data_IF_557787220405
#
_entry.id   IF_557787220405
#
_cell.length_a   1.000
_cell.length_b   1.000
_cell.length_c   1.000
_cell.angle_alpha   90.00
_cell.angle_beta   90.00
_cell.angle_gamma   90.00
#
_symmetry.space_group_name_H-M   'P 1'
#
loop_
_entity.id
_entity.type
_entity.pdbx_description
1 polymer ?
#
# COMPACT_ATOMS: atom_id res chain seq x y z
N UNK A 1 -35.86 -5.75 -0.76
CA UNK A 1 -35.17 -5.72 -1.71
C UNK A 1 -33.51 -5.75 -1.31
N UNK A 2 -33.16 -7.32 -1.55
CA UNK A 2 -31.91 -7.88 -0.73
C UNK A 2 -30.74 -6.56 -1.75
N UNK A 3 -30.62 -5.17 -1.60
CA UNK A 3 -29.66 -4.55 -2.11
C UNK A 3 -27.97 -5.54 -2.06
N UNK A 4 -27.85 -5.46 -3.69
CA UNK A 4 -25.94 -6.04 -3.49
C UNK A 4 -24.92 -5.59 -2.34
N UNK A 5 -24.21 -6.12 -1.90
CA UNK A 5 -23.32 -5.41 -0.80
C UNK A 5 -22.63 -4.97 -1.94
N UNK A 6 -22.33 -3.10 -1.81
CA UNK A 6 -21.17 -2.77 -2.73
C UNK A 6 -19.74 -3.31 -3.01
N UNK A 7 -19.31 -3.53 -4.37
CA UNK A 7 -17.82 -3.67 -4.28
C UNK A 7 -16.64 -2.66 -4.47
N UNK A 8 -15.50 -2.83 -3.79
CA UNK A 8 -15.01 -2.00 -3.46
C UNK A 8 -13.85 -2.85 -4.52
N UNK A 9 -12.55 -2.09 -4.87
CA UNK A 9 -11.46 -2.78 -5.55
C UNK A 9 -10.26 -1.65 -4.98
N UNK A 10 -9.65 -2.71 -4.60
CA UNK A 10 -7.86 -1.68 -4.05
C UNK A 10 -6.71 -2.36 -4.58
N UNK A 11 -5.87 -1.54 -5.67
CA UNK A 11 -4.96 -1.92 -5.99
C UNK A 11 -3.70 -1.10 -5.22
N UNK A 12 -2.65 -1.34 -4.72
CA UNK A 12 -1.39 -0.87 -3.97
C UNK A 12 -0.17 -1.87 -4.49
N UNK A 13 0.66 -1.14 -4.31
CA UNK A 13 2.20 -1.07 -4.63
C UNK A 13 2.81 -2.62 -4.13
N UNK A 14 3.94 -3.30 -4.40
CA UNK A 14 4.32 -3.92 -3.79
C UNK A 14 5.44 -3.74 -2.71
N UNK A 15 5.46 -2.05 -2.63
CA UNK A 15 6.42 -1.89 -1.07
C UNK A 15 5.71 -1.37 -0.05
N UNK A 16 6.59 -0.61 0.67
CA UNK A 16 6.10 -0.86 2.22
C UNK A 16 4.52 0.19 2.08
N UNK A 17 4.94 1.11 1.26
CA UNK A 17 3.75 2.12 1.73
C UNK A 17 2.76 2.27 0.67
N UNK A 18 2.78 0.74 -0.50
CA UNK A 18 1.80 0.66 -1.46
C UNK A 18 0.61 -0.79 -0.19
N UNK A 19 1.50 -1.17 0.98
CA UNK A 19 1.04 -2.35 1.57
C UNK A 19 0.54 -1.63 2.73
N UNK A 20 1.17 -0.24 3.27
CA UNK A 20 0.52 0.19 4.34
C UNK A 20 -1.23 1.00 4.03
N UNK A 21 -0.85 1.41 2.53
CA UNK A 21 -1.80 2.59 2.02
C UNK A 21 -3.20 1.57 1.86
N UNK A 22 -2.75 0.25 1.18
CA UNK A 22 -3.67 -0.86 1.12
C UNK A 22 -4.45 -0.99 2.56
N UNK A 23 -3.63 -1.22 3.65
CA UNK A 23 -4.06 -1.28 5.00
C UNK A 23 -5.23 -0.48 5.69
N UNK A 24 -5.07 0.50 4.96
CA UNK A 24 -5.63 1.91 5.62
C UNK A 24 -7.16 1.94 5.10
N UNK A 25 -6.93 1.58 3.44
CA UNK A 25 -8.38 1.72 3.09
C UNK A 25 -9.44 0.26 3.24
N UNK A 26 -8.23 -0.94 3.30
CA UNK A 26 -9.26 -2.42 3.96
C UNK A 26 -9.16 -1.79 5.39
N UNK A 27 -8.90 -1.46 6.53
CA UNK A 27 -8.74 -1.03 7.57
C UNK A 27 -10.37 -0.09 7.69
N UNK A 28 -10.53 1.05 6.99
CA UNK A 28 -11.44 2.19 7.13
C UNK A 28 -12.38 1.65 6.29
N UNK A 29 -12.87 0.73 5.45
CA UNK A 29 -13.73 0.05 4.84
C UNK A 29 -14.51 -1.43 6.02
N UNK A 30 -13.53 -2.01 5.84
CA UNK A 30 -13.99 -3.53 6.95
C UNK A 30 -14.25 -3.08 8.42
N UNK A 31 -13.75 -2.36 8.93
CA UNK A 31 -13.79 -1.83 10.50
C UNK A 31 -14.30 -0.51 10.96
N UNK A 32 -14.24 0.28 10.00
CA UNK A 32 -14.99 1.67 10.14
C UNK A 32 -16.45 1.54 9.16
N UNK A 33 -16.23 1.30 8.13
CA UNK A 33 -17.71 1.25 7.49
C UNK A 33 -18.06 2.83 6.88
N UNK A 34 -16.57 3.55 6.36
CA UNK A 34 -16.51 4.74 6.56
C UNK A 34 -15.75 5.38 4.73
N UNK A 35 -14.77 4.51 4.27
CA UNK A 35 -14.03 5.16 3.37
C UNK A 35 -13.63 3.86 2.82
N UNK A 36 -13.52 3.47 0.99
CA UNK A 36 -14.38 4.24 0.01
C UNK A 36 -15.49 4.43 0.09
N UNK A 37 -16.47 3.50 0.33
CA UNK A 37 -17.68 4.18 0.48
C UNK A 37 -18.54 4.43 2.28
N UNK A 38 -19.14 4.99 2.42
CA UNK A 38 -19.96 4.68 3.50
C UNK A 38 -20.67 3.68 3.53
N UNK A 39 -20.91 3.04 4.79
CA UNK A 39 -21.47 1.37 4.70
C UNK A 39 -20.53 0.10 4.21
N UNK A 40 -21.37 -0.80 4.75
CA UNK A 40 -20.44 -2.17 4.73
C UNK A 40 -20.78 -2.33 2.96
N UNK A 41 -19.25 -2.92 2.67
CA UNK A 41 -19.05 -3.31 1.04
C UNK A 41 -17.73 -4.02 1.09
N UNK A 42 -17.96 -5.38 -0.07
CA UNK A 42 -17.23 -6.23 -0.30
C UNK A 42 -15.57 -5.64 -0.38
N UNK A 43 -14.60 -6.44 -0.23
CA UNK A 43 -13.26 -5.51 -0.42
C UNK A 43 -12.64 -6.91 -1.03
N UNK A 44 -11.98 -6.18 -2.44
CA UNK A 44 -11.24 -7.04 -3.96
C UNK A 44 -10.10 -6.93 -3.04
N UNK A 45 -8.44 -7.14 -3.22
CA UNK A 45 -7.73 -6.17 -2.55
C UNK A 45 -6.14 -6.98 -3.59
N UNK A 46 -5.25 -6.52 -4.40
CA UNK A 46 -4.49 -6.99 -5.03
C UNK A 46 -3.22 -6.39 -4.77
N UNK A 47 -1.82 -6.53 -4.90
CA UNK A 47 -0.70 -5.61 -5.75
C UNK A 47 -0.59 -5.52 -6.85
N UNK A 48 -0.23 -4.41 -7.44
CA UNK A 48 -0.32 -4.07 -9.13
C UNK A 48 1.10 -3.37 -9.14
N UNK A 49 1.59 -3.69 -10.18
CA UNK A 49 2.65 -2.50 -10.87
C UNK A 49 1.93 -1.54 -12.19
N UNK A 50 2.35 -0.72 -12.57
CA UNK A 50 1.51 -0.09 -13.45
C UNK A 50 1.16 -0.08 -14.57
N UNK A 51 2.13 -1.60 -15.27
CA UNK A 51 1.38 -2.44 -16.72
C UNK A 51 0.31 -3.27 -15.92
N UNK A 52 0.92 -4.38 -14.85
CA UNK A 52 -0.06 -5.14 -14.54
C UNK A 52 -1.68 -4.43 -14.42
N UNK A 53 -1.96 -3.52 -13.78
CA UNK A 53 -2.71 -2.71 -13.19
C UNK A 53 -3.83 -2.50 -14.59
N UNK A 54 -2.59 -1.76 -15.60
CA UNK A 54 -2.97 -1.45 -17.27
C UNK A 54 -4.16 -2.93 -17.97
N UNK A 55 -3.24 -4.01 -17.64
CA UNK A 55 -4.00 -5.12 -18.16
C UNK A 55 -5.18 -5.65 -17.20
N UNK A 56 -4.99 -5.65 -15.88
CA UNK A 56 -6.06 -5.80 -15.19
C UNK A 56 -7.39 -4.96 -15.60
N UNK A 57 -7.51 -3.70 -15.42
CA UNK A 57 -8.72 -2.77 -15.87
C UNK A 57 -9.17 -3.01 -17.10
N UNK A 58 -8.71 -3.13 -18.09
CA UNK A 58 -9.08 -3.52 -19.63
C UNK A 58 -9.86 -4.82 -19.68
N UNK A 59 -9.51 -5.52 -18.48
CA UNK A 59 -10.39 -7.17 -18.61
C UNK A 59 -11.53 -6.79 -17.34
N UNK A 60 -11.41 -6.28 -16.30
CA UNK A 60 -12.20 -5.67 -15.16
C UNK A 60 -13.61 -5.54 -15.50
N UNK A 61 -14.37 -6.36 -13.99
CA UNK A 61 -15.84 -5.64 -13.73
C UNK A 61 -15.59 -4.41 -12.96
N UNK A 62 -16.78 -3.44 -13.35
CA UNK A 62 -17.30 -2.37 -12.87
C UNK A 62 -17.73 -2.57 -11.27
N UNK A 63 -16.51 -1.60 -10.55
CA UNK A 63 -16.93 -1.71 -9.33
C UNK A 63 -17.48 -0.25 -8.49
N UNK A 64 -18.12 -0.73 -7.44
CA UNK A 64 -18.36 0.53 -7.12
C UNK A 64 -17.54 1.27 -6.52
N UNK A 65 -16.34 0.95 -6.16
CA UNK A 65 -14.92 1.73 -5.89
C UNK A 65 -13.93 1.19 -6.43
N UNK A 66 -13.01 1.71 -7.29
CA UNK A 66 -11.65 1.71 -7.36
C UNK A 66 -11.04 2.46 -7.30
N UNK A 67 -9.56 1.83 -5.83
CA UNK A 67 -8.82 2.59 -5.44
C UNK A 67 -7.60 2.16 -6.36
N UNK A 68 -6.84 3.39 -6.40
CA UNK A 68 -5.13 3.14 -6.78
C UNK A 68 -4.21 3.55 -5.87
N UNK A 69 -3.60 3.19 -5.13
CA UNK A 69 -2.40 3.13 -4.13
C UNK A 69 -1.30 3.16 -4.90
N UNK A 70 -0.38 4.30 -5.27
CA UNK A 70 1.08 4.46 -4.47
C UNK A 70 1.76 3.64 -6.17
N UNK A 71 1.01 3.80 -7.01
CA UNK A 71 1.53 3.21 -8.61
C UNK A 71 1.25 4.60 -8.78
N UNK A 72 2.63 4.63 -10.03
CA UNK A 72 3.07 6.01 -10.61
C UNK A 72 2.42 6.03 -12.13
N UNK A 73 1.64 7.16 -12.09
CA UNK A 73 0.88 7.83 -13.40
C UNK A 73 1.80 7.53 -14.42
N UNK A 74 1.92 6.37 -15.40
CA UNK A 74 2.01 6.53 -17.05
C UNK A 74 0.88 6.19 -17.83
N UNK A 75 1.40 6.74 -18.92
CA UNK A 75 0.37 6.79 -20.33
C UNK A 75 -0.43 5.43 -20.43
N UNK A 76 -0.27 4.25 -20.28
CA UNK A 76 -0.98 3.08 -20.17
C UNK A 76 -1.67 3.09 -18.97
N UNK A 77 -1.25 3.07 -18.02
CA UNK A 77 -2.22 3.69 -16.71
C UNK A 77 -3.57 4.83 -17.39
N UNK A 78 -3.34 6.05 -17.58
CA UNK A 78 -4.17 6.93 -18.06
C UNK A 78 -4.65 6.16 -18.90
N UNK A 79 -4.19 5.62 -20.37
CA UNK A 79 -5.70 5.09 -21.02
C UNK A 79 -6.32 3.86 -20.44
N UNK A 80 -6.06 3.12 -19.98
CA UNK A 80 -6.73 2.00 -18.75
C UNK A 80 -7.99 2.78 -18.33
N UNK A 81 -7.10 4.20 -17.81
CA UNK A 81 -8.65 4.72 -16.67
C UNK A 81 -9.95 5.45 -17.44
N UNK A 82 -8.89 5.92 -19.14
CA UNK A 82 -10.28 6.17 -19.45
C UNK A 82 -11.14 5.34 -20.30
N UNK A 83 -10.70 4.45 -20.37
CA UNK A 83 -11.25 3.34 -20.85
C UNK A 83 -12.28 2.32 -19.65
N UNK A 84 -11.67 2.44 -18.23
CA UNK A 84 -13.04 1.78 -17.36
C UNK A 84 -13.55 3.18 -16.83
N UNK A 85 -13.42 4.13 -17.07
CA UNK A 85 -14.13 5.47 -16.48
C UNK A 85 -15.19 5.43 -17.95
N UNK A 86 -14.72 5.00 -19.13
CA UNK A 86 -16.13 5.41 -20.12
C UNK A 86 -16.78 3.78 -20.17
N UNK A 87 -16.38 2.76 -19.83
CA UNK A 87 -17.20 1.47 -19.68
C UNK A 87 -17.91 1.45 -17.83
N UNK A 88 -17.54 2.32 -17.08
CA UNK A 88 -17.74 1.96 -15.65
C UNK A 88 -18.07 3.47 -14.64
N UNK A 89 -19.32 4.61 -15.88
CA UNK A 89 -19.16 5.65 -15.57
C UNK A 89 -19.85 5.80 -13.70
N UNK A 90 -20.31 4.81 -13.79
CA UNK A 90 -20.71 5.30 -12.08
C UNK A 90 -20.09 5.08 -10.94
N UNK A 91 -18.68 4.54 -11.21
CA UNK A 91 -17.40 3.81 -9.91
C UNK A 91 -17.04 4.93 -9.82
N UNK A 92 -17.17 4.75 -8.10
CA UNK A 92 -15.72 6.25 -7.88
C UNK A 92 -14.67 5.62 -7.49
N UNK A 93 -14.28 6.47 -8.64
CA UNK A 93 -12.03 6.17 -8.92
C UNK A 93 -11.28 6.85 -7.72
N UNK A 94 -10.54 6.72 -6.92
CA UNK A 94 -9.86 7.68 -5.81
C UNK A 94 -8.47 6.75 -6.79
N UNK A 95 -7.70 7.94 -6.85
CA UNK A 95 -6.13 7.64 -7.38
C UNK A 95 -4.85 8.58 -6.07
N UNK A 96 -4.19 7.66 -5.07
CA UNK A 96 -3.78 8.06 -4.26
C UNK A 96 -2.00 8.07 -4.77
N UNK A 97 -1.20 9.12 -4.67
CA UNK A 97 0.31 9.01 -5.33
C UNK A 97 0.98 10.24 -4.32
N UNK A 98 2.29 9.52 -4.69
CA UNK A 98 3.27 11.36 -4.71
C UNK A 98 4.19 10.80 -5.20
N UNK A 99 4.53 9.63 -6.69
CA UNK A 99 5.59 9.85 -7.58
C UNK A 99 6.01 11.04 -8.32
N UNK A 100 6.75 11.20 -8.68
CA UNK A 100 7.08 12.87 -9.49
C UNK A 100 6.27 12.62 -10.84
N UNK A 101 6.29 11.83 -11.46
CA UNK A 101 5.07 10.95 -12.81
C UNK A 101 4.13 11.35 -12.72
N UNK A 102 3.22 10.99 -11.42
CA UNK A 102 2.02 11.52 -11.47
C UNK A 102 1.88 12.81 -10.70
N UNK A 103 2.87 13.60 -10.52
CA UNK A 103 2.62 15.27 -10.22
C UNK A 103 2.59 15.94 -11.55
N UNK A 104 3.35 15.23 -11.99
CA UNK A 104 4.03 15.78 -14.01
C UNK A 104 2.44 15.62 -14.58
N UNK A 105 1.27 14.96 -14.31
CA UNK A 105 0.30 14.60 -14.98
C UNK A 105 -0.72 14.56 -13.96
N UNK A 106 -0.65 15.32 -13.59
CA UNK A 106 -2.16 15.76 -12.46
C UNK A 106 -3.32 16.15 -12.97
N UNK A 107 -2.80 16.93 -14.17
CA UNK A 107 -4.20 17.79 -14.77
C UNK A 107 -4.62 16.54 -15.59
N UNK A 108 -4.37 15.57 -16.43
CA UNK A 108 -4.53 14.50 -16.54
C UNK A 108 -5.91 13.67 -16.13
N UNK A 109 -5.69 13.49 -14.70
CA UNK A 109 -6.60 13.03 -13.81
C UNK A 109 -7.70 13.58 -13.72
N UNK A 110 -7.72 14.86 -14.08
CA UNK A 110 -9.12 15.96 -13.64
C UNK A 110 -9.89 15.67 -14.35
N UNK A 111 -11.43 15.89 -13.97
CA UNK A 111 -12.41 14.62 -14.57
C UNK A 111 -12.27 13.29 -14.89
N UNK A 112 -11.15 12.69 -15.06
CA UNK A 112 -11.51 11.06 -14.92
C UNK A 112 -11.38 10.27 -13.99
N UNK A 113 -10.85 10.89 -12.78
CA UNK A 113 -10.65 10.24 -11.65
C UNK A 113 -11.88 11.32 -10.89
N UNK A 114 -12.71 10.90 -9.35
CA UNK A 114 -13.29 11.35 -8.72
C UNK A 114 -12.35 11.80 -7.10
N UNK A 115 -11.17 11.10 -7.15
CA UNK A 115 -10.21 11.75 -5.81
C UNK A 115 -9.00 11.65 -6.54
N UNK A 116 -8.32 12.39 -6.94
CA UNK A 116 -6.85 12.76 -7.63
C UNK A 116 -5.97 13.00 -6.01
N UNK A 117 -5.57 12.48 -5.57
CA UNK A 117 -5.16 12.87 -4.09
C UNK A 117 -3.46 12.79 -4.71
N UNK A 118 -3.03 13.72 -4.73
CA UNK A 118 -1.79 13.53 -5.26
C UNK A 118 -0.91 14.50 -4.36
N UNK A 119 0.42 13.75 -3.56
CA UNK A 119 0.92 14.33 -2.59
C UNK A 119 2.32 14.35 -2.73
N UNK A 120 2.89 14.94 -1.21
CA UNK A 120 4.42 15.07 -1.64
C UNK A 120 4.72 14.01 -0.01
N UNK A 121 4.01 13.58 0.47
CA UNK A 121 4.36 12.80 1.52
C UNK A 121 3.97 11.41 1.30
N UNK A 122 4.08 10.29 1.57
CA UNK A 122 3.80 8.79 1.28
C UNK A 122 2.27 8.76 0.83
N UNK A 123 1.99 7.65 -0.33
CA UNK A 123 0.47 7.46 -0.46
C UNK A 123 -0.22 6.88 1.22
N UNK A 124 0.80 6.24 1.61
CA UNK A 124 -0.12 5.85 2.92
C UNK A 124 -0.66 6.78 4.42
N UNK A 125 0.30 8.31 3.77
CA UNK A 125 -0.70 9.02 4.56
C UNK A 125 -1.56 10.20 4.38
N UNK A 126 -1.47 10.26 3.14
CA UNK A 126 -2.30 10.60 2.20
C UNK A 126 -3.87 9.99 2.45
N UNK A 127 -3.84 8.60 2.03
CA UNK A 127 -4.80 7.64 2.47
C UNK A 127 -5.29 7.58 4.03
N UNK A 128 -4.48 7.72 4.87
CA UNK A 128 -4.87 7.93 6.40
C UNK A 128 -5.30 9.26 6.54
N UNK A 129 -4.98 10.33 6.24
CA UNK A 129 -5.28 11.66 6.60
C UNK A 129 -6.95 11.67 5.52
N UNK A 130 -6.89 10.87 4.33
CA UNK A 130 -8.62 11.16 3.34
C UNK A 130 -9.34 10.65 4.38
N UNK A 131 -8.97 9.06 4.95
CA UNK A 131 -9.89 8.33 5.70
C UNK A 131 -10.33 8.72 6.66
N UNK A 132 -9.21 9.62 7.48
CA UNK A 132 -9.71 10.27 8.90
C UNK A 132 -10.77 11.01 8.51
N UNK A 133 -10.38 12.26 7.62
CA UNK A 133 -11.42 13.21 7.09
C UNK A 133 -12.70 12.47 6.40
N UNK A 134 -12.69 11.23 6.21
CA UNK A 134 -14.27 10.80 6.16
C UNK A 134 -14.97 10.59 7.46
N UNK A 135 -14.54 10.45 8.50
CA UNK A 135 -14.36 10.12 9.74
C UNK A 135 -14.20 8.90 10.09
N UNK A 136 -13.05 8.12 9.66
CA UNK A 136 -12.56 6.83 10.00
C UNK A 136 -11.68 7.18 11.22
N UNK A 137 -11.51 6.25 12.10
CA UNK A 137 -10.72 6.14 13.84
C UNK A 137 -10.09 5.07 13.15
N UNK A 138 -8.46 5.25 12.91
CA UNK A 138 -7.75 4.40 12.79
C UNK A 138 -7.20 4.16 14.19
N UNK A 139 -6.61 2.74 14.32
CA UNK A 139 -6.21 2.33 15.68
C UNK A 139 -4.46 2.87 15.85
N UNK A 140 -4.03 2.87 17.09
CA UNK A 140 -2.95 3.36 17.14
C UNK A 140 -1.71 2.80 16.53
N UNK A 141 -1.70 1.18 16.42
CA UNK A 141 -1.26 0.10 15.80
C UNK A 141 -1.05 0.47 14.24
N UNK A 142 -1.96 0.85 13.44
CA UNK A 142 -2.16 1.56 12.22
C UNK A 142 -1.59 2.74 11.75
N UNK A 143 -1.44 3.52 12.98
CA UNK A 143 -1.10 4.76 12.52
C UNK A 143 0.31 4.62 13.05
N UNK A 144 0.97 3.98 14.04
CA UNK A 144 1.94 3.16 13.95
C UNK A 144 3.02 3.02 12.31
N UNK A 145 2.29 1.76 11.62
CA UNK A 145 2.45 1.78 10.30
C UNK A 145 3.01 2.84 9.38
N UNK A 146 1.66 3.99 9.25
CA UNK A 146 1.96 5.01 8.52
C UNK A 146 2.76 5.91 8.54
N UNK A 147 3.20 5.98 10.42
CA UNK A 147 4.22 6.80 10.56
C UNK A 147 5.53 6.46 10.52
N UNK A 148 5.87 4.71 10.84
CA UNK A 148 6.77 4.20 9.77
C UNK A 148 7.24 4.61 8.78
N UNK A 149 6.57 4.28 8.05
CA UNK A 149 6.76 4.63 6.47
C UNK A 149 6.81 5.83 6.41
N UNK A 150 6.41 6.92 6.62
CA UNK A 150 7.04 8.45 6.35
C UNK A 150 8.30 9.05 7.03
N UNK A 151 8.58 8.03 8.49
CA UNK A 151 10.10 8.65 8.54
C UNK A 151 10.57 7.76 7.43
N UNK A 152 10.48 6.54 7.17
CA UNK A 152 11.54 5.74 5.69
C UNK A 152 11.85 6.86 4.52
N UNK A 153 10.84 6.71 4.44
CA UNK A 153 10.45 7.44 2.77
C UNK A 153 11.44 9.00 3.14
N UNK A 154 11.11 9.88 4.06
CA UNK A 154 11.85 11.13 3.97
C UNK A 154 13.43 10.80 4.54
N UNK A 155 13.68 10.05 4.94
CA UNK A 155 15.15 9.91 5.17
C UNK A 155 15.52 9.82 6.75
N UNK A 156 14.46 10.24 7.54
CA UNK A 156 13.84 10.73 9.15
C UNK A 156 15.07 9.78 9.83
N UNK A 157 15.44 10.11 10.85
CA UNK A 157 16.17 10.00 12.41
C UNK A 157 14.80 8.71 13.02
N UNK A 158 15.00 7.51 13.09
CA UNK A 158 13.84 6.73 13.26
C UNK A 158 13.89 6.89 14.64
N UNK A 159 12.98 7.20 15.56
CA UNK A 159 12.46 6.77 17.49
C UNK A 159 13.39 5.60 17.85
N UNK A 160 13.86 5.40 18.79
CA UNK A 160 14.24 4.46 19.63
C UNK A 160 13.34 3.02 19.71
N UNK A 161 12.25 3.90 20.11
CA UNK A 161 10.80 2.83 20.55
C UNK A 161 10.50 2.36 19.07
N UNK A 162 10.61 3.14 17.92
CA UNK A 162 10.00 2.80 16.75
C UNK A 162 10.91 1.64 15.92
N UNK A 163 11.98 1.38 16.20
CA UNK A 163 13.42 0.38 15.53
C UNK A 163 12.83 -0.83 15.10
N UNK A 164 12.28 -1.57 16.47
CA UNK A 164 11.36 -3.11 16.10
C UNK A 164 10.57 -2.70 14.83
N UNK A 165 9.55 -1.74 15.17
CA UNK A 165 8.21 -1.20 13.96
C UNK A 165 8.89 -1.11 12.86
N UNK A 166 9.92 -0.40 12.34
CA UNK A 166 10.80 -0.13 11.27
C UNK A 166 11.48 -1.23 10.41
N UNK A 167 11.98 -2.85 11.20
CA UNK A 167 12.65 -3.76 10.88
C UNK A 167 11.56 -4.20 10.39
N UNK A 168 10.30 -4.56 11.12
CA UNK A 168 9.17 -5.36 10.31
C UNK A 168 8.86 -4.45 8.91
N UNK A 169 8.68 -3.27 8.82
CA UNK A 169 8.45 -2.61 7.41
C UNK A 169 9.16 -3.13 6.71
N UNK A 170 10.74 -3.08 6.73
CA UNK A 170 11.50 -2.98 5.64
C UNK A 170 11.76 -4.92 5.45
N UNK A 171 11.45 -5.85 6.59
CA UNK A 171 11.47 -6.98 6.47
C UNK A 171 10.33 -7.63 5.20
N UNK A 172 9.21 -6.45 5.33
CA UNK A 172 8.34 -7.25 4.81
C UNK A 172 8.23 -6.66 3.20
N UNK A 173 8.49 -5.12 2.95
CA UNK A 173 9.07 -4.78 1.97
C UNK A 173 9.99 -5.39 1.21
N UNK A 174 11.38 -5.80 1.54
CA UNK A 174 12.02 -6.96 1.14
C UNK A 174 11.81 -8.43 0.74
N UNK A 175 11.34 -8.71 1.62
CA UNK A 175 10.50 -10.33 1.15
C UNK A 175 9.81 -10.28 0.22
N UNK A 176 8.81 -9.38 -0.52
CA UNK A 176 7.93 -8.76 -1.02
C UNK A 176 8.56 -8.47 -2.57
N UNK A 177 9.52 -7.49 -2.26
CA UNK A 177 9.99 -7.21 -3.30
C UNK A 177 11.03 -8.22 -4.05
N UNK A 178 11.21 -9.70 -3.60
CA UNK A 178 12.06 -10.26 -3.74
C UNK A 178 11.15 -11.40 -4.21
N UNK A 179 9.95 -11.99 -3.82
CA UNK A 179 9.32 -13.13 -3.96
C UNK A 179 7.62 -12.56 -5.23
N UNK A 180 7.50 -11.65 -4.86
CA UNK A 180 6.07 -10.97 -5.90
C UNK A 180 5.01 -11.84 -5.66
N UNK A 181 4.79 -12.28 -4.41
CA UNK A 181 3.61 -13.09 -4.00
C UNK A 181 2.63 -12.09 -3.43
N UNK A 182 1.44 -12.28 -4.57
CA UNK A 182 0.40 -12.13 -3.88
C UNK A 182 -0.78 -12.50 -2.62
N UNK A 183 -0.40 -13.57 -2.09
CA UNK A 183 -0.70 -13.96 -1.11
C UNK A 183 -0.22 -14.10 -0.08
N UNK A 184 1.13 -13.49 0.06
CA UNK A 184 1.93 -12.47 1.26
C UNK A 184 1.75 -11.10 1.06
N UNK A 185 1.88 -10.63 -0.06
CA UNK A 185 1.17 -9.43 0.05
C UNK A 185 -0.35 -9.49 0.55
N UNK A 186 -1.30 -10.02 0.34
CA UNK A 186 -2.95 -9.74 0.93
C UNK A 186 -2.71 -10.16 2.02
N UNK A 187 -1.80 -11.25 2.77
CA UNK A 187 -1.65 -11.31 4.27
C UNK A 187 -0.89 -10.02 5.11
N UNK A 188 -0.19 -9.55 4.57
CA UNK A 188 0.69 -8.58 5.41
C UNK A 188 -0.85 -7.25 5.13
N UNK A 189 -1.15 -6.95 4.60
CA UNK A 189 -2.21 -5.42 4.41
C UNK A 189 -3.61 -6.25 5.38
N UNK A 190 -3.89 -7.70 5.29
CA UNK A 190 -4.90 -8.19 6.37
C UNK A 190 -4.62 -7.94 7.79
N UNK A 191 -2.98 -8.01 7.87
CA UNK A 191 -2.40 -7.95 9.34
C UNK A 191 -2.48 -6.96 9.81
N UNK A 192 -1.86 -5.84 9.26
CA UNK A 192 -1.64 -4.42 9.55
C UNK A 192 -2.87 -3.58 9.52
N UNK A 193 -3.68 -4.25 8.49
CA UNK A 193 -5.39 -3.15 9.05
C UNK A 193 -5.98 -3.79 9.99
N UNK A 194 -6.42 -4.87 10.52
CA UNK A 194 -6.49 -5.65 11.87
C UNK A 194 -6.53 -4.41 13.16
N UNK A 195 -7.74 -4.14 13.53
CA UNK A 195 -8.07 -3.34 14.78
C UNK A 195 -7.54 -4.68 16.22
N UNK A 196 -8.39 -5.70 15.97
CA UNK A 196 -7.42 -6.09 16.91
C UNK A 196 -5.70 -7.04 17.07
N UNK A 197 -4.43 -7.03 17.27
CA UNK A 197 -3.74 -8.33 17.06
C UNK A 197 -4.27 -9.45 16.79
N UNK A 198 -3.78 -9.85 15.75
CA UNK A 198 -4.64 -11.38 14.97
C UNK A 198 -3.58 -11.91 16.27
N UNK A 199 -4.16 -12.76 16.75
CA UNK A 199 -3.81 -14.22 17.75
C UNK A 199 -2.70 -14.83 16.64
N UNK A 200 -1.30 -14.67 17.14
CA UNK A 200 -0.33 -15.07 16.33
C UNK A 200 -0.86 -15.91 14.90
N UNK A 201 -1.09 -15.96 13.35
CA UNK A 201 -1.62 -16.30 12.58
C UNK A 201 -0.96 -18.10 12.53
N UNK A 202 -1.47 -18.72 13.04
CA UNK A 202 -0.64 -20.69 13.08
C UNK A 202 -0.40 -20.50 11.39
N UNK A 203 0.85 -20.89 11.32
CA UNK A 203 1.41 -21.15 9.91
C UNK A 203 3.18 -20.51 9.47
N UNK A 204 3.35 -20.83 8.82
CA UNK A 204 4.88 -20.56 8.12
C UNK A 204 5.03 -19.36 7.43
N UNK A 205 3.82 -18.83 6.99
CA UNK A 205 3.62 -17.44 6.56
C UNK A 205 4.51 -16.20 7.10
N UNK A 206 4.21 -16.15 8.51
CA UNK A 206 4.57 -15.23 9.12
C UNK A 206 6.22 -15.20 9.89
N UNK A 207 6.08 -16.34 10.51
CA UNK A 207 7.47 -17.53 10.88
C UNK A 207 8.30 -16.91 9.19
N UNK A 208 8.19 -16.94 8.54
CA UNK A 208 8.75 -16.39 7.10
C UNK A 208 8.99 -15.15 6.89
N UNK A 209 7.86 -14.25 6.88
CA UNK A 209 8.12 -12.87 6.91
C UNK A 209 9.15 -12.54 7.92
N UNK A 210 9.25 -13.09 8.85
CA UNK A 210 10.06 -12.95 10.04
C UNK A 210 11.48 -13.51 10.02
N UNK A 211 11.32 -14.50 9.48
CA UNK A 211 12.66 -15.54 9.11
C UNK A 211 13.01 -14.73 7.89
N UNK A 212 12.74 -14.41 6.85
CA UNK A 212 12.84 -13.51 5.36
C UNK A 212 13.33 -12.06 6.15
N UNK A 213 12.44 -11.48 6.92
CA UNK A 213 12.89 -9.95 7.71
C UNK A 213 14.66 -10.54 8.25
N UNK A 214 14.44 -11.68 9.09
CA UNK A 214 15.48 -11.87 9.95
C UNK A 214 17.13 -12.35 9.03
N UNK A 215 16.97 -13.01 8.32
CA UNK A 215 17.74 -12.92 6.97
C UNK A 215 18.27 -12.09 6.04
N UNK A 216 17.18 -11.16 5.53
CA UNK A 216 17.49 -9.90 5.34
C UNK A 216 18.29 -9.18 5.70
N UNK A 217 17.90 -9.24 6.97
CA UNK A 217 19.07 -8.42 8.59
C UNK A 217 20.44 -9.31 8.47
N UNK A 218 20.85 -10.56 8.25
CA UNK A 218 21.64 -11.30 8.45
C UNK A 218 22.66 -10.85 7.32
N UNK A 219 21.82 -11.12 6.15
CA UNK A 219 22.54 -10.60 4.98
C UNK A 219 23.19 -9.11 4.51
N UNK A 220 22.56 -8.12 5.16
CA UNK A 220 22.91 -6.95 4.83
C UNK A 220 23.86 -6.75 5.82
N UNK A 221 24.13 -7.10 7.44
CA UNK A 221 25.38 -7.81 8.24
C UNK A 221 26.26 -8.30 7.54
N UNK A 222 26.40 -9.20 7.19
CA UNK A 222 27.19 -9.84 6.31
C UNK A 222 27.65 -9.18 5.03
N UNK A 223 27.13 -7.83 3.75
CA UNK A 223 27.08 -7.38 2.86
C UNK A 223 28.12 -5.96 3.74
N UNK A 224 27.80 -5.33 4.56
CA UNK A 224 28.14 -4.27 5.80
C UNK A 224 29.57 -4.95 5.81
N UNK A 225 29.52 -6.13 6.66
CA UNK A 225 31.47 -6.61 7.00
C UNK A 225 31.78 -7.06 6.16
N UNK A 226 31.49 -6.73 5.13
CA UNK A 226 32.74 -7.44 3.62
C UNK A 226 32.73 -5.88 3.02
N UNK A 227 31.95 -4.61 2.97
CA UNK A 227 32.08 -3.60 2.81
C UNK A 227 33.61 -3.13 3.68
N UNK A 228 33.22 -3.45 4.89
CA UNK A 228 33.63 -2.39 6.06
C UNK A 228 35.30 -3.50 6.12
N UNK A 229 35.64 -4.99 5.62
CA UNK A 229 36.71 -5.74 5.42
C UNK A 229 37.28 -4.99 3.91
N UNK A 230 36.11 -4.77 3.01
CA UNK A 230 36.96 -4.13 1.52
C UNK A 230 37.50 -2.97 1.94
N UNK A 231 36.68 -1.91 2.62
CA UNK A 231 37.54 -0.85 3.16
C UNK A 231 38.88 -0.69 3.51
N UNK A 232 39.01 -1.47 4.79
CA UNK A 232 39.81 -1.71 5.51
C UNK A 232 41.27 -2.37 4.46
N UNK A 233 41.04 -2.91 3.38
CA UNK A 233 41.82 -3.46 2.25
C UNK A 233 42.45 -2.15 1.62
N UNK A 234 41.54 -1.45 1.20
CA UNK A 234 41.79 -0.53 0.68
C UNK A 234 42.62 0.34 0.80
N UNK A 235 42.89 0.83 2.15
CA UNK A 235 43.40 1.60 3.24
C UNK A 235 42.94 3.26 3.12
N UNK A 236 41.82 3.15 3.20
CA UNK A 236 40.78 4.73 3.97
C UNK A 236 40.95 4.52 5.43
#
# INVERSE_FOLDING_TARGET
MSSRLPLVAVFGDWDADGIIASAVIVSSQRYGNVYPINGEALIEYTPAEPLYLSRVLSKSKCYDALVILDIPLIDPVLSVLRTYRSGCGSSRIIYIDHHITSHEKLEDLYGLVDEPLIGYVPTSRIALDRAVSAGFKPSERLRSFVEAVHLMDQGLKIPSNMISLYRVVSGISKALASKKDPSLWRRAVEWISSPIPLPNIPGESMAEIARLAREADKRIKEEANLLAISAQKLGI
#
